data_IF_642883743827
#
_entry.id   IF_642883743827
#
_cell.length_a   1.000
_cell.length_b   1.000
_cell.length_c   1.000
_cell.angle_alpha   90.00
_cell.angle_beta   90.00
_cell.angle_gamma   90.00
#
_symmetry.space_group_name_H-M   'P 1'
#
loop_
_entity.id
_entity.type
_entity.pdbx_description
1 polymer ?
#
# COMPACT_ATOMS: atom_id res chain seq x y z
N UNK A 1 -1.37 19.08 16.90
CA UNK A 1 -0.90 19.22 15.39
C UNK A 1 -1.64 18.29 15.17
N UNK A 2 -2.15 18.77 13.45
CA UNK A 2 -3.17 17.78 13.03
C UNK A 2 -2.95 16.68 12.37
N UNK A 3 -3.17 15.56 12.70
CA UNK A 3 -3.14 14.33 11.82
C UNK A 3 -2.44 14.42 10.75
N UNK A 4 -1.79 13.64 10.38
CA UNK A 4 -1.52 13.20 9.06
C UNK A 4 -2.26 12.72 8.39
N UNK A 5 -3.13 13.28 6.90
CA UNK A 5 -4.16 12.64 6.24
C UNK A 5 -3.38 12.16 5.15
N UNK A 6 -3.78 10.59 5.71
CA UNK A 6 -3.01 9.45 5.17
C UNK A 6 -3.62 9.13 4.00
N UNK A 7 -5.48 9.45 3.66
CA UNK A 7 -5.80 9.18 2.34
C UNK A 7 -5.41 10.04 0.95
N UNK A 8 -5.18 11.55 1.33
CA UNK A 8 -4.35 12.62 0.53
C UNK A 8 -2.74 12.32 0.50
N UNK A 9 -2.13 11.60 1.45
CA UNK A 9 -0.85 11.20 1.31
C UNK A 9 -0.49 10.30 0.46
N UNK A 10 -1.74 9.12 0.51
CA UNK A 10 -1.41 8.05 -0.67
C UNK A 10 -2.07 8.80 -2.15
N UNK A 11 -3.17 9.22 -2.07
CA UNK A 11 -3.99 9.44 -3.16
C UNK A 11 -3.16 10.33 -4.08
N UNK A 12 -2.57 11.64 -3.49
CA UNK A 12 -2.14 12.73 -4.38
C UNK A 12 -0.96 12.92 -3.61
N UNK A 13 -0.40 12.66 -2.47
CA UNK A 13 0.99 12.58 -2.60
C UNK A 13 1.86 11.64 -2.93
N UNK A 14 2.75 10.50 -2.41
CA UNK A 14 3.69 9.46 -1.99
C UNK A 14 2.90 8.33 -3.49
N UNK A 15 1.63 7.94 -3.39
CA UNK A 15 1.07 7.10 -4.25
C UNK A 15 1.31 7.63 -5.63
N UNK A 16 0.44 8.66 -5.63
CA UNK A 16 0.27 9.19 -6.85
C UNK A 16 2.02 9.47 -7.85
N UNK A 17 2.97 10.08 -6.77
CA UNK A 17 4.24 10.05 -7.96
C UNK A 17 4.97 8.39 -7.55
N UNK A 18 4.14 7.45 -7.18
CA UNK A 18 4.82 6.02 -7.75
C UNK A 18 3.88 5.43 -8.78
N UNK A 19 2.46 6.14 -9.03
CA UNK A 19 1.79 5.59 -10.41
C UNK A 19 2.33 6.53 -11.53
N UNK A 20 2.81 7.21 -11.37
CA UNK A 20 3.53 8.47 -12.45
C UNK A 20 4.68 7.83 -12.95
N UNK A 21 5.56 7.64 -12.04
CA UNK A 21 6.43 6.88 -11.98
C UNK A 21 6.65 5.20 -13.00
N UNK A 22 5.84 4.79 -12.23
CA UNK A 22 5.63 3.49 -13.11
C UNK A 22 4.81 3.57 -14.20
N UNK A 23 3.80 4.34 -14.73
CA UNK A 23 3.50 4.68 -15.80
C UNK A 23 4.09 5.31 -16.88
N UNK A 24 5.62 5.46 -16.28
CA UNK A 24 6.64 6.43 -17.10
C UNK A 24 7.35 5.54 -17.54
N UNK A 25 8.10 4.37 -16.95
CA UNK A 25 9.14 3.91 -16.48
C UNK A 25 9.15 2.15 -16.60
N UNK A 26 7.73 1.97 -16.03
CA UNK A 26 7.50 0.32 -16.06
C UNK A 26 7.55 0.46 -14.54
N UNK A 27 6.79 -1.33 -13.87
CA UNK A 27 7.03 -1.78 -12.40
C UNK A 27 8.53 -2.12 -12.12
N UNK A 28 9.38 -1.98 -12.78
CA UNK A 28 10.79 -2.65 -12.32
C UNK A 28 11.57 -1.31 -12.34
N UNK A 29 11.29 -0.62 -12.56
CA UNK A 29 12.00 1.05 -12.23
C UNK A 29 11.43 1.32 -10.71
N UNK A 30 10.62 0.61 -9.93
CA UNK A 30 10.40 1.18 -8.52
C UNK A 30 10.75 0.22 -7.66
N UNK A 31 11.72 1.11 -6.82
CA UNK A 31 11.97 0.29 -5.28
C UNK A 31 11.14 -0.40 -5.01
N UNK A 32 11.36 -1.70 -3.91
CA UNK A 32 10.54 -2.15 -3.23
C UNK A 32 10.00 -1.59 -2.22
N UNK A 33 9.76 -0.54 -2.10
CA UNK A 33 8.99 0.25 -0.82
C UNK A 33 7.76 1.26 -2.06
N UNK A 34 8.54 1.49 -3.03
CA UNK A 34 7.44 1.64 -4.15
C UNK A 34 6.46 0.73 -4.68
N UNK A 35 6.94 -0.25 -4.62
CA UNK A 35 5.97 -1.38 -5.16
C UNK A 35 5.08 -1.14 -4.18
N UNK A 36 5.69 -1.46 -2.55
CA UNK A 36 4.71 -1.66 -2.03
C UNK A 36 3.36 -0.39 -1.45
N UNK A 37 4.28 0.75 -1.64
CA UNK A 37 3.18 2.23 -1.73
C UNK A 37 2.13 2.14 -3.02
N UNK A 38 2.40 1.07 -4.15
CA UNK A 38 1.47 0.95 -4.75
C UNK A 38 0.64 0.20 -4.76
N UNK A 39 0.87 -1.37 -4.09
CA UNK A 39 0.20 -2.05 -3.42
C UNK A 39 -1.16 -2.03 -2.47
N UNK A 40 -0.36 -1.06 -1.65
CA UNK A 40 -1.41 -0.13 -0.75
C UNK A 40 -2.33 0.71 -1.72
N UNK A 41 -2.04 1.79 -2.37
CA UNK A 41 -3.23 2.77 -3.22
C UNK A 41 -4.25 1.51 -4.23
N UNK A 42 -3.41 0.32 -4.28
CA UNK A 42 -4.28 -0.64 -5.26
C UNK A 42 -6.08 -1.28 -4.18
N UNK A 43 -4.86 -1.63 -2.88
CA UNK A 43 -6.03 -1.86 -2.24
C UNK A 43 -7.06 -0.68 -1.58
N UNK A 44 -6.39 0.51 -1.17
CA UNK A 44 -6.93 1.95 -1.01
C UNK A 44 -8.19 2.30 -2.04
N UNK A 45 -7.82 1.73 -3.34
CA UNK A 45 -8.99 2.41 -4.74
C UNK A 45 -10.01 1.08 -4.78
N UNK A 46 -9.76 -0.13 -4.25
CA UNK A 46 -11.05 -0.91 -4.04
C UNK A 46 -11.74 -1.17 -2.88
N UNK A 47 -11.56 -0.94 -1.66
CA UNK A 47 -11.77 -0.58 -0.65
C UNK A 47 -12.96 0.58 -1.05
N UNK A 48 -12.67 1.89 -1.08
CA UNK A 48 -12.98 3.38 -1.20
C UNK A 48 -13.99 3.40 -2.39
N UNK A 49 -13.90 2.62 -3.58
CA UNK A 49 -14.41 2.81 -4.91
C UNK A 49 -15.39 1.43 -5.21
N UNK A 50 -15.17 0.07 -4.26
CA UNK A 50 -16.16 -0.85 -4.16
C UNK A 50 -16.65 -1.40 -2.84
N UNK A 51 -15.73 -1.12 -2.25
CA UNK A 51 -15.80 -1.36 -0.57
C UNK A 51 -15.59 -2.52 -0.49
N UNK A 52 -14.78 -3.54 -1.68
CA UNK A 52 -13.90 -4.69 -1.88
C UNK A 52 -12.55 -4.74 -2.18
N UNK A 53 -11.98 -5.63 -1.80
CA UNK A 53 -10.66 -5.91 -2.27
C UNK A 53 -10.68 -6.78 -4.03
N UNK A 54 -11.65 -7.49 -4.35
CA UNK A 54 -12.04 -7.59 -5.44
C UNK A 54 -11.78 -7.18 -6.67
N UNK A 55 -12.49 -5.88 -6.80
CA UNK A 55 -11.77 -4.15 -7.82
C UNK A 55 -10.33 -4.17 -7.47
N UNK A 56 -9.67 -3.92 -6.52
CA UNK A 56 -8.13 -4.15 -6.13
C UNK A 56 -7.26 -5.19 -7.31
N UNK A 57 -7.68 -6.69 -6.78
CA UNK A 57 -7.22 -7.80 -7.67
C UNK A 57 -7.57 -7.59 -8.73
N UNK A 58 -9.01 -6.73 -9.66
CA UNK A 58 -9.35 -6.82 -11.05
C UNK A 58 -7.98 -5.99 -11.55
N UNK A 59 -7.53 -4.29 -11.34
CA UNK A 59 -6.24 -4.20 -10.87
C UNK A 59 -4.82 -4.33 -10.96
N UNK A 60 -4.78 -5.39 -9.72
CA UNK A 60 -3.57 -5.79 -9.72
C UNK A 60 -3.28 -6.98 -9.04
N UNK A 61 -3.29 -8.79 -9.90
CA UNK A 61 -4.24 -9.52 -9.06
C UNK A 61 -3.05 -9.82 -7.68
N UNK A 62 -1.93 -9.45 -7.72
CA UNK A 62 -0.96 -10.40 -7.14
C UNK A 62 -0.83 -8.95 -5.33
N UNK A 63 -1.69 -7.71 -5.48
CA UNK A 63 -1.25 -6.82 -5.02
C UNK A 63 -1.09 -7.47 -3.35
N UNK A 64 -1.84 -8.00 -3.24
CA UNK A 64 -1.96 -8.61 -2.04
C UNK A 64 -0.58 -9.33 -0.94
N UNK A 65 -0.50 -10.52 -2.08
CA UNK A 65 0.40 -11.20 -1.95
C UNK A 65 1.93 -10.54 -2.06
N UNK A 66 2.25 -9.87 -2.80
CA UNK A 66 3.33 -9.25 -2.98
C UNK A 66 3.64 -7.84 -1.91
N UNK A 67 2.50 -7.47 -1.57
CA UNK A 67 2.51 -6.37 -0.45
C UNK A 67 2.53 -7.60 0.95
N UNK A 68 2.48 -8.30 1.21
CA UNK A 68 2.67 -9.08 2.10
C UNK A 68 4.23 -9.21 2.54
N UNK A 69 4.58 -9.99 1.25
CA UNK A 69 6.21 -10.49 0.85
C UNK A 69 6.76 -8.96 1.13
N UNK A 70 6.61 -8.29 0.24
CA UNK A 70 7.51 -6.90 0.27
C UNK A 70 7.92 -6.11 2.05
N UNK A 71 6.40 -6.19 2.44
CA UNK A 71 6.41 -5.58 3.83
C UNK A 71 7.48 -6.42 5.02
N UNK A 72 7.41 -8.10 4.46
CA UNK A 72 8.25 -8.92 5.32
C UNK A 72 9.65 -8.76 4.99
N UNK A 73 10.10 -8.08 3.67
CA UNK A 73 11.26 -7.87 2.97
C UNK A 73 12.45 -6.59 3.76
N UNK A 74 11.26 -5.56 4.24
CA UNK A 74 11.42 -4.92 4.81
C UNK A 74 11.18 -4.59 5.99
N UNK A 75 10.76 -5.62 7.21
CA UNK A 75 10.76 -5.83 8.13
C UNK A 75 9.04 -4.56 8.59
N UNK A 76 8.33 -4.24 7.61
CA UNK A 76 7.18 -3.66 8.05
C UNK A 76 6.22 -4.79 8.79
N UNK A 77 6.03 -4.71 10.23
CA UNK A 77 5.43 -5.97 10.61
C UNK A 77 3.92 -5.97 10.55
N UNK A 78 3.60 -4.29 10.65
CA UNK A 78 1.84 -4.10 10.47
C UNK A 78 1.67 -4.46 9.42
N UNK A 79 2.57 -3.94 8.57
CA UNK A 79 1.96 -3.91 6.78
C UNK A 79 2.00 -5.55 7.02
N UNK A 80 2.92 -5.98 6.80
CA UNK A 80 3.13 -7.63 6.89
C UNK A 80 1.84 -8.71 7.17
N UNK A 81 1.75 -8.28 8.30
CA UNK A 81 0.36 -8.72 9.21
C UNK A 81 -0.94 -8.45 8.38
N UNK A 82 -0.77 -7.21 8.10
CA UNK A 82 -2.25 -7.05 8.03
C UNK A 82 -2.97 -7.56 6.29
N UNK A 83 -1.88 -7.37 5.21
CA UNK A 83 -1.94 -7.75 3.69
C UNK A 83 -1.50 -9.40 3.71
N UNK A 84 -0.68 -9.90 5.14
CA UNK A 84 -0.87 -11.25 5.03
C UNK A 84 -1.83 -12.45 5.58
N UNK A 85 -3.04 -11.52 6.15
CA UNK A 85 -4.77 -11.91 6.51
C UNK A 85 -5.12 -12.65 4.98
N UNK A 86 -6.29 -13.69 5.61
CA UNK A 86 -7.14 -13.71 4.25
C UNK A 86 -7.90 -12.58 3.85
N UNK A 87 -8.32 -12.49 2.27
CA UNK A 87 -9.26 -11.28 2.18
C UNK A 87 -10.19 -10.68 2.65
N UNK A 88 -10.96 -11.86 3.19
CA UNK A 88 -11.79 -11.41 4.05
C UNK A 88 -11.87 -10.64 5.17
N UNK A 89 -10.85 -10.64 5.90
CA UNK A 89 -10.36 -10.24 7.09
C UNK A 89 -9.68 -9.21 7.08
N UNK A 90 -9.20 -9.04 5.87
CA UNK A 90 -8.45 -7.92 5.48
C UNK A 90 -9.06 -6.73 4.75
N UNK A 91 -10.24 -7.14 4.64
CA UNK A 91 -10.99 -6.12 4.36
C UNK A 91 -12.30 -5.58 5.34
N UNK A 92 -12.70 -6.36 6.13
CA UNK A 92 -12.97 -6.30 7.33
C UNK A 92 -12.33 -5.07 8.26
N UNK A 93 -10.94 -5.38 8.31
CA UNK A 93 -10.02 -4.18 9.10
C UNK A 93 -9.69 -3.36 8.30
N UNK A 94 -9.61 -3.75 7.26
CA UNK A 94 -9.06 -2.50 6.23
C UNK A 94 -8.81 -1.20 7.12
N UNK A 95 -10.16 -0.13 7.32
CA UNK A 95 -10.19 1.41 7.38
C UNK A 95 -9.48 1.35 8.90
N UNK A 96 -9.35 0.25 9.63
CA UNK A 96 -8.99 0.40 11.21
C UNK A 96 -7.91 0.34 10.97
N UNK A 97 -6.93 -0.68 10.01
CA UNK A 97 -5.36 -0.93 10.27
C UNK A 97 -4.58 0.14 9.23
N UNK A 98 -5.80 1.10 8.19
CA UNK A 98 -5.02 2.03 7.05
C UNK A 98 -4.06 3.14 7.46
N UNK A 99 -4.75 3.64 8.59
CA UNK A 99 -3.62 4.93 9.35
C UNK A 99 -1.94 3.96 9.94
N UNK A 100 -2.12 3.10 10.76
CA UNK A 100 -0.95 1.79 10.72
C UNK A 100 0.14 1.96 9.73
N UNK A 101 -0.71 1.22 8.91
CA UNK A 101 0.16 0.90 7.42
C UNK A 101 0.62 2.08 6.99
N UNK A 102 0.15 3.24 6.55
CA UNK A 102 0.42 4.46 6.35
C UNK A 102 1.63 5.28 6.76
N UNK A 103 1.15 5.37 8.02
CA UNK A 103 2.46 5.28 9.03
C UNK A 103 3.84 4.57 9.09
N UNK A 104 3.73 3.43 9.34
CA UNK A 104 4.65 2.13 8.84
C UNK A 104 5.63 2.85 7.68
N UNK A 105 4.61 2.73 6.39
CA UNK A 105 5.21 2.95 5.10
C UNK A 105 6.07 4.33 5.10
N UNK A 106 5.39 5.53 5.23
CA UNK A 106 5.91 6.87 4.92
C UNK A 106 6.93 6.72 5.93
N UNK A 107 7.15 6.01 7.38
CA UNK A 107 8.25 6.49 8.25
C UNK A 107 9.53 5.09 7.70
N UNK A 108 8.86 4.64 6.85
CA UNK A 108 10.23 3.67 6.25
C UNK A 108 10.94 4.17 4.86
N UNK A 109 10.21 4.80 4.45
CA UNK A 109 10.55 5.85 3.48
C UNK A 109 11.62 7.19 3.65
N UNK A 110 11.36 7.84 5.10
CA UNK A 110 11.97 8.52 5.45
C UNK A 110 13.02 8.05 5.49
N UNK A 111 13.73 6.49 6.44
CA UNK A 111 15.01 6.13 6.82
C UNK A 111 16.23 5.98 5.89
N UNK A 112 15.32 6.20 4.24
CA UNK A 112 16.29 5.70 2.83
C UNK A 112 16.20 4.30 2.53
N UNK A 113 16.30 3.97 1.20
CA UNK A 113 16.51 2.36 0.88
C UNK A 113 18.05 2.66 1.14
N UNK A 114 18.43 1.32 1.85
CA UNK A 114 19.15 0.32 1.86
C UNK A 114 19.60 -0.23 0.72
#
# INVERSE_FOLDING_TARGET
MSAVDWETWLVEGEGDRVILKKAAEGTQSLTRLEQLTYDLWVADYGMRNAGDLETAADLHPSFQEEAARIASELNLAKTAEAFGLPRSDLEASYFERFDAICSEIAAAAEQGPE
#
